data_IF_729366355011
#
_entry.id   IF_729366355011
#
_cell.length_a   1.000
_cell.length_b   1.000
_cell.length_c   1.000
_cell.angle_alpha   90.00
_cell.angle_beta   90.00
_cell.angle_gamma   90.00
#
_symmetry.space_group_name_H-M   'P 1'
#
loop_
_entity.id
_entity.type
_entity.pdbx_description
1 polymer ?
#
# COMPACT_ATOMS: atom_id res chain seq x y z
N UNK A 1 -2.55 11.18 -5.93
CA UNK A 1 -3.79 10.68 -5.29
C UNK A 1 -4.55 9.67 -5.49
N UNK A 2 -5.46 9.59 -4.78
CA UNK A 2 -5.97 8.21 -4.80
C UNK A 2 -6.78 7.66 -6.21
N UNK A 3 -6.42 6.82 -7.05
CA UNK A 3 -7.07 6.51 -8.09
C UNK A 3 -8.73 6.34 -7.76
N UNK A 4 -9.49 6.38 -8.60
CA UNK A 4 -10.76 6.70 -8.58
C UNK A 4 -11.62 4.75 -8.41
N UNK A 5 -12.03 4.79 -7.61
CA UNK A 5 -12.66 3.91 -6.97
C UNK A 5 -11.94 3.04 -5.99
N UNK A 6 -10.99 4.00 -5.28
CA UNK A 6 -10.37 3.26 -3.72
C UNK A 6 -10.32 4.44 -3.04
N UNK A 7 -10.24 4.47 -1.51
CA UNK A 7 -10.17 5.41 -0.60
C UNK A 7 -9.12 5.04 0.16
N UNK A 8 -8.42 6.17 1.02
CA UNK A 8 -7.68 6.34 2.09
C UNK A 8 -7.97 5.41 3.01
N UNK A 9 -6.54 4.65 3.72
CA UNK A 9 -7.22 3.67 4.42
C UNK A 9 -6.60 3.70 5.95
N UNK A 10 -6.20 5.07 5.80
CA UNK A 10 -5.70 5.31 7.36
C UNK A 10 -7.24 5.33 8.61
N UNK A 11 -8.28 5.86 7.79
CA UNK A 11 -9.45 6.08 8.81
C UNK A 11 -9.64 4.28 9.70
N UNK A 12 -8.94 3.33 8.72
CA UNK A 12 -9.29 2.20 9.70
C UNK A 12 -8.24 1.59 10.18
N UNK A 13 -7.02 2.36 10.35
CA UNK A 13 -5.86 1.67 11.06
C UNK A 13 -5.94 1.96 12.57
N UNK A 14 -5.80 0.66 13.08
CA UNK A 14 -6.06 0.63 14.35
C UNK A 14 -4.24 0.82 14.99
N UNK A 15 -4.48 2.46 15.59
CA UNK A 15 -3.39 2.29 16.11
C UNK A 15 -2.67 1.79 17.33
N UNK A 16 -3.69 1.08 18.17
CA UNK A 16 -3.70 0.76 18.95
C UNK A 16 -2.75 -0.60 19.49
N UNK A 17 -3.06 -1.55 18.20
CA UNK A 17 -2.12 -2.56 17.79
C UNK A 17 -1.14 -2.05 16.63
N UNK A 18 -0.70 -1.55 16.21
CA UNK A 18 0.31 -0.75 15.54
C UNK A 18 1.20 -0.82 16.44
N UNK A 19 2.68 -0.97 15.76
CA UNK A 19 4.00 -1.30 16.41
C UNK A 19 5.17 -0.81 15.45
N UNK A 20 6.34 -0.16 16.26
CA UNK A 20 7.06 0.55 15.44
C UNK A 20 8.64 0.06 15.86
N UNK A 21 9.53 -0.77 15.56
CA UNK A 21 10.63 -1.06 16.17
C UNK A 21 11.81 0.18 15.61
N UNK A 22 12.66 0.08 16.28
CA UNK A 22 14.02 1.29 16.03
C UNK A 22 13.23 2.69 15.58
N UNK A 23 11.96 3.09 16.14
CA UNK A 23 11.59 4.05 16.11
C UNK A 23 12.65 5.27 17.06
N UNK A 24 12.86 6.60 16.81
CA UNK A 24 13.37 7.25 17.53
C UNK A 24 12.31 8.03 18.28
N UNK A 25 12.87 8.41 19.42
CA UNK A 25 12.03 9.26 20.66
C UNK A 25 11.08 10.53 20.45
N UNK A 26 12.09 11.19 19.24
CA UNK A 26 11.54 12.67 19.24
C UNK A 26 10.90 12.47 17.43
N UNK A 27 10.77 11.08 16.81
CA UNK A 27 10.19 11.39 15.75
C UNK A 27 9.49 9.62 15.44
N UNK A 28 8.60 9.81 16.53
CA UNK A 28 7.91 8.34 16.23
C UNK A 28 6.86 7.79 15.33
N UNK A 29 6.73 6.32 15.40
CA UNK A 29 5.16 6.11 14.01
C UNK A 29 4.26 6.80 14.18
N UNK A 30 4.20 7.40 15.29
CA UNK A 30 1.98 8.30 15.01
C UNK A 30 2.81 9.42 14.12
N UNK A 31 3.80 10.03 13.90
CA UNK A 31 3.87 11.26 12.75
C UNK A 31 3.88 10.35 11.05
N UNK A 32 4.23 9.61 10.87
CA UNK A 32 4.06 9.13 9.53
C UNK A 32 2.39 8.45 9.25
N UNK A 33 1.90 8.45 10.51
CA UNK A 33 0.20 8.05 9.90
C UNK A 33 -0.12 9.59 9.99
N UNK A 34 0.19 10.67 9.92
CA UNK A 34 -0.19 12.09 9.44
C UNK A 34 -0.03 12.47 8.00
N UNK A 35 -0.89 13.41 7.52
CA UNK A 35 -0.48 13.99 6.47
C UNK A 35 0.23 15.73 6.81
N UNK A 36 1.03 15.52 7.45
CA UNK A 36 1.47 16.80 7.76
C UNK A 36 3.08 16.40 7.44
N UNK A 37 4.13 17.64 8.18
CA UNK A 37 5.76 17.75 7.87
C UNK A 37 6.46 16.79 8.39
N UNK A 38 5.38 16.34 9.92
CA UNK A 38 5.99 14.99 10.78
C UNK A 38 6.44 13.91 9.90
N UNK A 39 8.03 13.10 10.75
CA UNK A 39 8.40 12.04 9.97
C UNK A 39 8.59 11.47 11.12
N UNK A 40 8.66 9.92 10.86
CA UNK A 40 8.92 8.66 11.73
C UNK A 40 10.58 8.72 10.91
N UNK A 41 11.35 8.29 12.08
CA UNK A 41 12.68 8.61 11.47
C UNK A 41 13.35 6.97 12.94
N UNK A 42 14.90 6.79 12.26
CA UNK A 42 15.31 5.47 13.12
C UNK A 42 16.14 5.78 14.10
N UNK A 43 16.53 5.17 15.19
CA UNK A 43 16.80 5.98 16.43
C UNK A 43 18.25 5.22 16.33
N UNK A 44 19.22 3.99 15.69
CA UNK A 44 20.05 3.16 16.37
C UNK A 44 20.46 3.27 14.62
N UNK A 45 19.66 2.80 13.78
CA UNK A 45 20.39 2.23 12.36
C UNK A 45 19.68 2.81 11.38
N UNK A 46 19.49 2.42 9.83
CA UNK A 46 18.63 2.53 8.70
C UNK A 46 17.63 1.68 9.18
N UNK A 47 17.46 1.03 9.51
CA UNK A 47 16.26 -0.23 9.60
C UNK A 47 14.95 -0.01 10.12
N UNK A 48 13.90 0.38 9.89
CA UNK A 48 12.51 0.04 10.87
C UNK A 48 11.77 -1.06 10.27
N UNK A 49 11.11 -1.11 11.42
CA UNK A 49 10.06 -2.60 10.73
C UNK A 49 8.82 -2.14 11.45
N UNK A 50 7.50 -1.75 11.17
CA UNK A 50 6.16 -1.21 11.04
C UNK A 50 5.25 -2.32 10.87
N UNK A 51 4.44 -2.28 11.73
CA UNK A 51 3.47 -3.27 12.21
C UNK A 51 2.18 -2.64 11.86
N UNK A 52 1.46 -2.41 10.83
CA UNK A 52 0.12 -1.93 10.91
C UNK A 52 -1.16 -2.39 10.71
N UNK A 53 -1.89 -2.26 11.97
CA UNK A 53 -2.70 -3.09 11.66
C UNK A 53 -4.55 -2.70 11.70
N UNK A 54 -5.02 -2.88 11.22
CA UNK A 54 -6.83 -2.83 10.61
C UNK A 54 -7.56 -3.13 11.49
N UNK A 55 -8.62 -2.24 11.79
CA UNK A 55 -9.89 -2.42 12.53
C UNK A 55 -10.82 -3.50 11.57
N UNK A 56 -10.40 -3.88 10.64
CA UNK A 56 -11.46 -4.62 9.65
C UNK A 56 -10.20 -4.97 8.75
N UNK A 57 -10.87 -6.35 7.85
CA UNK A 57 -10.10 -6.78 6.69
C UNK A 57 -10.32 -5.86 5.59
N UNK A 58 -8.82 -5.70 5.09
CA UNK A 58 -9.03 -4.87 3.77
C UNK A 58 -8.46 -5.28 2.60
N UNK A 59 -8.58 -4.60 1.20
CA UNK A 59 -7.78 -5.20 0.46
C UNK A 59 -7.19 -4.34 -0.18
N UNK A 60 -5.28 -4.28 0.18
CA UNK A 60 -4.52 -3.42 0.28
C UNK A 60 -4.00 -3.09 -1.89
N UNK A 61 -4.38 -2.14 -2.43
CA UNK A 61 -4.70 -2.12 -4.22
C UNK A 61 -3.57 -1.57 -3.93
N UNK A 62 -2.65 -0.22 -3.68
CA UNK A 62 -1.42 0.50 -3.45
C UNK A 62 -0.98 1.15 -2.26
N UNK A 63 0.52 0.97 -1.79
CA UNK A 63 1.25 1.83 -0.72
C UNK A 63 1.78 2.75 -1.36
N UNK A 64 1.68 3.86 -0.40
CA UNK A 64 2.48 5.34 -0.86
C UNK A 64 3.26 5.28 0.46
N UNK A 65 4.76 5.26 -0.15
CA UNK A 65 5.88 5.53 1.02
C UNK A 65 6.68 7.02 0.18
N UNK A 66 6.59 8.11 1.21
CA UNK A 66 7.09 9.85 0.82
C UNK A 66 7.92 9.81 2.08
N UNK A 67 9.30 10.06 1.93
CA UNK A 67 10.05 10.61 2.75
C UNK A 67 10.01 12.38 2.91
N UNK A 68 10.65 12.92 3.74
CA UNK A 68 11.35 14.00 3.91
C UNK A 68 11.85 14.52 2.86
N UNK A 69 11.88 15.89 1.79
CA UNK A 69 12.18 16.50 0.96
C UNK A 69 13.93 16.28 0.49
N UNK A 70 14.55 16.22 1.61
CA UNK A 70 15.80 16.10 2.27
C UNK A 70 16.59 15.21 1.31
N UNK A 71 15.94 14.06 0.77
CA UNK A 71 16.26 12.80 -0.21
C UNK A 71 16.64 11.77 0.67
N UNK A 72 16.44 11.44 1.90
CA UNK A 72 16.02 10.54 2.90
C UNK A 72 14.87 9.89 2.64
N UNK A 73 14.63 8.38 2.98
CA UNK A 73 13.90 7.29 2.76
C UNK A 73 14.47 6.20 2.32
N UNK A 74 13.02 5.01 2.63
CA UNK A 74 13.77 4.07 2.38
C UNK A 74 14.63 3.19 0.88
N UNK A 75 14.94 2.80 1.37
CA UNK A 75 15.82 2.03 0.20
C UNK A 75 15.29 1.00 -0.94
N UNK A 76 15.19 0.16 0.45
CA UNK A 76 14.52 -1.75 -0.12
C UNK A 76 13.39 -1.46 0.91
N UNK A 77 12.04 -2.36 0.77
CA UNK A 77 11.21 -2.35 1.50
C UNK A 77 10.79 -4.37 0.98
N UNK A 78 10.67 -4.24 2.63
CA UNK A 78 9.71 -5.63 2.41
C UNK A 78 8.22 -5.35 2.91
N UNK A 79 7.04 -6.21 2.56
CA UNK A 79 5.54 -6.33 2.87
C UNK A 79 5.89 -7.60 3.13
N UNK A 80 4.85 -7.64 4.44
CA UNK A 80 4.39 -9.27 5.13
C UNK A 80 2.88 -8.71 5.43
N UNK A 81 1.59 -10.01 5.30
CA UNK A 81 0.95 -9.78 5.37
C UNK A 81 0.40 -10.73 6.09
N UNK A 82 -0.77 -10.42 6.97
CA UNK A 82 -1.40 -11.94 7.88
C UNK A 82 -0.59 -12.16 8.63
N UNK A 83 0.09 -11.09 9.88
CA UNK A 83 1.18 -11.50 10.67
C UNK A 83 0.35 -10.48 11.60
N UNK A 84 0.39 -11.33 13.11
CA UNK A 84 0.42 -10.63 14.21
C UNK A 84 1.41 -9.58 15.12
N UNK A 85 2.77 -10.53 14.98
CA UNK A 85 3.86 -9.89 15.21
C UNK A 85 5.08 -10.26 14.15
N UNK A 86 6.06 -8.99 14.48
CA UNK A 86 7.47 -9.67 13.71
C UNK A 86 8.86 -9.08 13.94
N UNK A 87 9.73 -9.83 14.01
CA UNK A 87 10.91 -9.30 14.45
C UNK A 87 11.94 -8.81 13.69
N UNK A 88 13.31 -8.32 14.15
CA UNK A 88 14.06 -7.98 12.91
C UNK A 88 14.76 -9.70 12.59
N UNK A 89 14.72 -10.43 13.12
CA UNK A 89 15.93 -11.81 12.78
C UNK A 89 14.60 -12.34 11.61
N UNK A 90 13.71 -12.87 12.05
CA UNK A 90 12.41 -12.97 11.09
C UNK A 90 12.10 -11.93 9.70
N UNK A 91 12.16 -10.95 9.63
CA UNK A 91 11.96 -10.10 8.86
C UNK A 91 13.36 -10.08 7.58
N UNK A 92 14.18 -10.73 8.19
CA UNK A 92 15.83 -10.86 7.65
C UNK A 92 15.57 -11.95 6.94
N UNK A 93 15.02 -12.98 7.60
CA UNK A 93 15.43 -14.67 7.36
C UNK A 93 14.12 -15.00 6.48
N UNK A 94 13.00 -13.97 6.09
CA UNK A 94 11.69 -14.15 5.26
C UNK A 94 12.51 -14.06 3.80
N UNK A 95 11.88 -14.96 3.30
CA UNK A 95 11.83 -14.73 1.83
C UNK A 95 11.87 -13.49 0.93
N UNK A 96 12.78 -12.82 0.29
CA UNK A 96 12.98 -11.49 -0.16
C UNK A 96 12.33 -11.66 -1.32
N UNK A 97 11.24 -10.34 -1.30
CA UNK A 97 11.13 -9.84 -2.44
C UNK A 97 11.14 -8.28 -2.60
N UNK A 98 12.60 -8.26 -3.39
CA UNK A 98 13.13 -6.95 -3.54
C UNK A 98 12.77 -6.08 -4.64
N UNK A 99 11.60 -6.73 -5.12
CA UNK A 99 10.93 -5.53 -6.12
C UNK A 99 9.56 -6.60 -6.78
N UNK A 100 8.08 -5.70 -6.40
CA UNK A 100 7.06 -6.04 -6.58
C UNK A 100 6.71 -4.82 -7.73
N UNK A 101 6.12 -5.50 -8.40
CA UNK A 101 5.20 -4.18 -9.55
C UNK A 101 4.46 -5.01 -9.95
N UNK A 102 3.11 -4.32 -9.97
CA UNK A 102 1.84 -4.50 -10.93
C UNK A 102 1.53 -3.53 -12.03
N UNK A 103 1.83 -3.78 -12.93
CA UNK A 103 1.84 -2.79 -14.33
C UNK A 103 0.69 -3.59 -15.15
N UNK A 104 -0.60 -3.53 -15.00
CA UNK A 104 -1.52 -4.17 -15.76
C UNK A 104 -2.55 -3.12 -16.38
N UNK A 105 -3.05 -3.06 -17.55
CA UNK A 105 -4.22 -2.99 -18.12
C UNK A 105 -5.86 -3.75 -18.32
N UNK A 106 -6.87 -3.71 -17.24
CA UNK A 106 -7.72 -4.55 -17.56
C UNK A 106 -7.88 -5.50 -18.34
N UNK A 107 -7.88 -7.03 -17.86
CA UNK A 107 -8.36 -8.30 -19.18
C UNK A 107 -10.20 -7.96 -19.27
N UNK A 108 -9.76 -7.31 -20.27
CA UNK A 108 -11.01 -7.33 -21.64
C UNK A 108 -12.37 -6.81 -19.94
N UNK A 109 -12.49 -5.73 -19.76
CA UNK A 109 -14.10 -5.41 -19.21
C UNK A 109 -14.25 -5.11 -20.56
N UNK A 110 -15.60 -5.75 -21.76
CA UNK A 110 -16.04 -5.88 -22.82
C UNK A 110 -16.96 -4.42 -22.39
N UNK A 111 -16.31 -3.55 -23.39
CA UNK A 111 -16.80 -1.49 -22.84
C UNK A 111 -18.11 -2.02 -23.94
N UNK A 112 -19.46 -2.08 -23.07
CA UNK A 112 -20.47 -2.03 -24.01
C UNK A 112 -20.77 -0.59 -25.11
N UNK A 113 -20.42 0.08 -24.65
CA UNK A 113 -20.17 1.46 -25.85
C UNK A 113 -19.63 0.81 -27.36
N UNK A 114 -18.30 0.28 -27.12
CA UNK A 114 -18.10 -0.26 -27.85
C UNK A 114 -18.70 -1.15 -29.43
N UNK A 115 -19.59 -1.69 -28.70
CA UNK A 115 -20.83 -2.24 -29.83
C UNK A 115 -21.56 -0.81 -30.36
N UNK A 116 -21.14 -1.17 -31.95
CA UNK A 116 -21.75 -0.38 -32.98
C UNK A 116 -23.15 -1.34 -32.95
N UNK A 117 -24.21 -0.63 -32.83
CA UNK A 117 -25.27 -1.04 -33.62
C UNK A 117 -25.38 -1.57 -34.86
N UNK A 118 -25.15 -2.63 -35.44
CA UNK A 118 -25.09 -3.43 -36.55
C UNK A 118 -27.05 -3.27 -36.92
N UNK A 119 -26.91 -1.90 -38.05
CA UNK A 119 -28.50 -2.28 -37.80
C UNK A 119 -29.01 -3.02 -39.42
N UNK A 120 -29.21 -3.75 -38.92
CA UNK A 120 -29.99 -5.15 -39.45
C UNK A 120 -30.86 -4.25 -40.60
N UNK A 121 -30.07 -4.90 -41.71
CA UNK A 121 -30.91 -4.35 -43.34
C UNK A 121 -32.36 -5.68 -43.07
N UNK A 122 -33.29 -4.93 -43.15
CA UNK A 122 -34.62 -5.33 -43.17
C UNK A 122 -34.83 -6.49 -43.78
N UNK A 123 -35.08 -7.83 -43.63
CA UNK A 123 -35.20 -8.74 -44.47
C UNK A 123 -34.47 -10.21 -43.76
N UNK A 124 -33.88 -9.82 -42.78
CA UNK A 124 -33.38 -11.58 -42.55
C UNK A 124 -34.12 -12.38 -41.39
N UNK A 125 -34.60 -11.97 -41.25
CA UNK A 125 -35.66 -13.94 -40.53
C UNK A 125 -35.48 -15.23 -41.47
N UNK A 126 -35.10 -15.94 -40.55
CA UNK A 126 -34.60 -17.50 -41.01
C UNK A 126 -34.73 -18.45 -39.59
#
# INVERSE_FOLDING_TARGET
DIPKGYMDLMPFVNKAGCECLNESDDHGFENCLRKDPTYLESDCDEQLLMTVSFNQPVKLYSLKLQGPDNGQGPKYVKIFINLRSMDFDEAMRATRITYFTFIGTPVQATNMNDFKRVVGKKGESH
#
